data_IF_049943909040
#
_entry.id   IF_049943909040
#
_cell.length_a   1.000
_cell.length_b   1.000
_cell.length_c   1.000
_cell.angle_alpha   90.00
_cell.angle_beta   90.00
_cell.angle_gamma   90.00
#
_symmetry.space_group_name_H-M   'P 1'
#
loop_
_entity.id
_entity.type
_entity.pdbx_description
1 polymer ?
#
# COMPACT_ATOMS: atom_id res chain seq x y z
N UNK A 1 2.05 -5.63 -31.07
CA UNK A 1 2.43 -4.45 -29.70
C UNK A 1 1.03 -4.37 -28.91
N UNK A 2 1.12 -4.26 -27.69
CA UNK A 2 0.52 -4.32 -26.90
C UNK A 2 0.39 -2.79 -26.21
N UNK A 3 -0.96 -2.24 -26.46
CA UNK A 3 -0.88 -0.77 -25.70
C UNK A 3 -0.73 -0.58 -24.69
N UNK A 4 -0.85 0.75 -24.57
CA UNK A 4 -0.80 1.18 -22.58
C UNK A 4 -1.96 0.83 -22.18
N UNK A 5 -3.70 1.32 -22.96
CA UNK A 5 -4.95 1.13 -22.80
C UNK A 5 -5.52 -0.26 -22.51
N UNK A 6 -4.17 -0.85 -23.51
CA UNK A 6 -4.91 -2.75 -23.09
C UNK A 6 -4.40 -3.05 -21.94
N UNK A 7 -3.15 -2.55 -21.39
CA UNK A 7 -2.41 -3.03 -19.77
C UNK A 7 -3.66 -2.76 -19.20
N UNK A 8 -3.72 -1.51 -19.68
CA UNK A 8 -4.41 -0.13 -18.33
C UNK A 8 -5.56 -1.10 -18.03
N UNK A 9 -6.51 -1.53 -18.97
CA UNK A 9 -7.54 -2.67 -19.37
C UNK A 9 -7.56 -4.04 -18.51
N UNK A 10 -6.10 -4.82 -18.85
CA UNK A 10 -5.97 -5.67 -17.91
C UNK A 10 -5.81 -5.79 -16.65
N UNK A 11 -5.53 -4.40 -15.47
CA UNK A 11 -5.42 -4.26 -14.85
C UNK A 11 -6.77 -4.34 -14.22
N UNK A 12 -7.21 -3.66 -14.75
CA UNK A 12 -8.75 -3.53 -14.22
C UNK A 12 -9.84 -4.36 -13.87
N UNK A 13 -9.15 -5.45 -14.99
CA UNK A 13 -10.03 -7.13 -15.22
C UNK A 13 -9.87 -8.04 -14.36
N UNK A 14 -8.09 -8.07 -14.23
CA UNK A 14 -7.62 -9.64 -13.99
C UNK A 14 -6.99 -8.87 -12.42
N UNK A 15 -6.57 -7.41 -11.87
CA UNK A 15 -6.08 -7.17 -11.09
C UNK A 15 -6.92 -7.60 -9.55
N UNK A 16 -8.24 -7.34 -9.52
CA UNK A 16 -8.82 -7.93 -8.31
C UNK A 16 -8.71 -9.45 -8.27
N UNK A 17 -8.83 -10.12 -9.32
CA UNK A 17 -8.90 -11.91 -9.16
C UNK A 17 -7.12 -12.36 -8.34
N UNK A 18 -6.39 -11.53 -9.52
CA UNK A 18 -4.72 -11.59 -8.62
C UNK A 18 -5.10 -11.41 -7.24
N UNK A 19 -5.27 -10.14 -6.66
CA UNK A 19 -5.07 -9.49 -5.69
C UNK A 19 -5.57 -10.34 -4.72
N UNK A 20 -6.71 -11.12 -4.87
CA UNK A 20 -7.40 -12.06 -3.96
C UNK A 20 -6.75 -13.26 -3.71
N UNK A 21 -6.44 -13.84 -4.74
CA UNK A 21 -5.47 -14.96 -4.98
C UNK A 21 -4.57 -14.73 -3.82
N UNK A 22 -3.64 -13.70 -3.93
CA UNK A 22 -2.80 -13.47 -3.25
C UNK A 22 -3.00 -13.03 -1.54
N UNK A 23 -3.80 -12.43 -1.48
CA UNK A 23 -4.29 -12.34 -0.05
C UNK A 23 -5.06 -13.47 0.58
N UNK A 24 -5.41 -14.51 -0.13
CA UNK A 24 -5.97 -16.12 0.63
C UNK A 24 -4.58 -16.59 0.63
N UNK A 25 -3.09 -16.71 0.10
CA UNK A 25 -2.00 -17.21 0.24
C UNK A 25 -1.39 -16.89 1.17
N UNK A 26 -1.54 -15.52 1.78
CA UNK A 26 -0.74 -14.75 2.48
C UNK A 26 -0.41 -15.12 4.04
N UNK A 27 0.68 -15.23 4.01
CA UNK A 27 1.27 -15.52 5.81
C UNK A 27 0.50 -14.99 6.56
N UNK A 28 0.23 -15.00 7.70
CA UNK A 28 -0.16 -13.89 8.68
C UNK A 28 0.89 -13.27 8.96
N UNK A 29 0.74 -11.97 9.02
CA UNK A 29 1.48 -10.90 9.64
C UNK A 29 2.51 -11.22 10.58
N UNK A 30 3.92 -10.80 10.43
CA UNK A 30 4.87 -11.19 11.14
C UNK A 30 4.61 -10.48 12.67
N UNK A 31 5.05 -10.58 13.45
CA UNK A 31 5.22 -9.76 15.30
C UNK A 31 6.39 -8.47 14.66
N UNK A 32 7.11 -8.42 13.44
CA UNK A 32 7.78 -7.58 12.94
C UNK A 32 7.51 -6.80 11.88
N UNK A 33 7.15 -5.47 12.10
CA UNK A 33 6.90 -4.67 10.96
C UNK A 33 7.51 -3.22 11.24
N UNK A 34 7.37 -2.40 9.57
CA UNK A 34 8.73 -1.46 9.21
C UNK A 34 7.44 -0.19 8.96
N UNK A 35 7.75 0.90 9.36
CA UNK A 35 7.34 1.96 8.51
C UNK A 35 8.13 2.76 7.56
N UNK A 36 8.02 3.13 6.58
CA UNK A 36 8.82 3.94 5.47
C UNK A 36 7.91 4.75 5.16
N UNK A 37 8.13 6.19 4.97
CA UNK A 37 7.89 7.03 4.04
C UNK A 37 8.55 7.17 2.78
N UNK A 38 7.59 7.31 1.59
CA UNK A 38 8.13 7.66 0.57
C UNK A 38 7.63 8.46 0.15
N UNK A 39 8.04 9.55 -1.38
CA UNK A 39 7.42 10.41 -2.16
C UNK A 39 7.35 9.57 -3.08
N UNK A 40 5.95 9.53 -3.53
CA UNK A 40 5.64 9.36 -4.77
C UNK A 40 4.73 10.49 -6.01
N UNK A 41 5.22 10.36 -7.57
CA UNK A 41 4.22 11.01 -8.46
C UNK A 41 3.48 10.66 -8.81
N UNK A 42 2.05 11.19 -9.36
CA UNK A 42 1.03 10.27 -9.73
C UNK A 42 0.39 12.21 -10.22
N UNK A 43 0.05 11.70 -11.86
CA UNK A 43 0.04 12.32 -12.68
C UNK A 43 0.73 14.13 -12.66
N UNK A 44 2.05 13.68 -12.42
CA UNK A 44 2.41 14.66 -12.24
C UNK A 44 2.91 15.69 -11.08
N UNK A 45 1.83 15.38 -10.38
CA UNK A 45 2.31 15.66 -8.74
C UNK A 45 2.64 15.22 -7.59
N UNK A 46 3.40 15.32 -6.66
CA UNK A 46 3.98 15.03 -5.76
C UNK A 46 3.63 14.51 -4.46
N UNK A 47 3.10 13.41 -3.77
CA UNK A 47 2.27 12.69 -2.74
C UNK A 47 3.18 12.02 -2.19
N UNK A 48 3.36 12.02 -1.02
CA UNK A 48 3.48 11.25 0.62
C UNK A 48 2.69 10.00 0.42
N UNK A 49 3.73 9.56 0.55
CA UNK A 49 3.14 7.54 0.86
C UNK A 49 3.63 6.81 2.46
N UNK A 50 2.88 6.72 2.83
CA UNK A 50 3.38 5.92 4.06
C UNK A 50 2.68 4.53 4.32
N UNK A 51 3.97 3.74 4.14
CA UNK A 51 3.21 2.44 4.07
C UNK A 51 3.79 1.68 5.62
N UNK A 52 2.96 0.47 5.94
CA UNK A 52 3.32 -0.33 6.61
C UNK A 52 3.68 -1.29 6.08
N UNK A 53 4.49 -2.55 6.40
CA UNK A 53 4.98 -3.45 5.88
C UNK A 53 6.29 -4.56 6.58
N UNK A 54 5.35 -5.55 6.87
CA UNK A 54 5.94 -6.48 7.62
C UNK A 54 7.05 -7.06 7.12
N UNK A 55 7.92 -7.98 7.90
CA UNK A 55 9.04 -8.50 7.98
C UNK A 55 9.21 -9.55 6.89
N UNK A 56 8.29 -10.48 5.98
CA UNK A 56 7.41 -11.12 5.20
C UNK A 56 7.50 -9.73 3.42
N UNK A 57 7.77 -8.66 3.58
CA UNK A 57 7.92 -7.98 2.60
C UNK A 57 6.31 -7.89 2.53
N UNK A 58 5.18 -8.16 2.88
CA UNK A 58 3.77 -7.61 2.98
C UNK A 58 3.30 -6.30 3.24
N UNK A 59 2.57 -5.61 2.35
CA UNK A 59 1.94 -4.23 3.04
C UNK A 59 0.72 -4.77 3.67
N UNK A 60 0.95 -4.52 5.05
CA UNK A 60 0.00 -4.28 6.02
C UNK A 60 -1.26 -3.01 5.77
N UNK A 61 -0.52 -1.80 5.31
CA UNK A 61 -1.66 -0.67 5.22
C UNK A 61 -0.71 0.18 4.60
N UNK A 62 -1.55 0.99 3.81
CA UNK A 62 -0.71 2.55 3.08
C UNK A 62 -1.99 4.06 3.23
N UNK A 63 -1.56 4.97 3.27
CA UNK A 63 -2.03 5.87 3.47
C UNK A 63 -0.96 7.10 2.63
N UNK A 64 -1.77 7.92 1.53
CA UNK A 64 -1.31 8.66 0.68
C UNK A 64 -1.39 10.08 0.72
N UNK A 65 -0.50 11.04 0.47
CA UNK A 65 -1.22 12.23 1.20
C UNK A 65 -0.52 13.30 -0.06
N UNK A 66 -1.48 14.33 -0.31
CA UNK A 66 -0.92 15.51 -0.74
C UNK A 66 0.25 16.12 -0.33
N UNK A 67 0.28 16.12 0.80
CA UNK A 67 1.53 16.92 1.55
C UNK A 67 1.56 16.54 2.29
N UNK A 68 2.81 16.53 3.13
CA UNK A 68 3.29 15.88 4.41
C UNK A 68 2.78 16.48 5.48
N UNK A 69 1.95 15.30 5.99
CA UNK A 69 0.78 15.44 7.33
C UNK A 69 1.13 14.34 8.33
N UNK A 70 1.65 15.19 9.27
CA UNK A 70 1.67 14.37 10.49
C UNK A 70 1.15 14.10 11.37
N UNK A 71 0.02 15.06 12.01
CA UNK A 71 -1.23 14.23 12.35
C UNK A 71 -2.32 12.77 11.79
N UNK A 72 -2.16 13.22 10.56
CA UNK A 72 -2.77 11.58 9.79
C UNK A 72 -1.49 10.88 9.87
N UNK A 73 -0.48 10.80 9.74
CA UNK A 73 0.14 10.30 9.65
C UNK A 73 0.29 9.20 11.49
N UNK A 74 0.14 10.26 12.04
CA UNK A 74 0.41 9.63 13.78
C UNK A 74 -1.40 8.74 13.78
N UNK A 75 -1.94 9.26 13.13
CA UNK A 75 -3.59 8.79 13.27
C UNK A 75 -3.42 7.31 12.78
N UNK A 76 -2.64 7.29 11.62
CA UNK A 76 -2.96 5.66 10.99
C UNK A 76 -1.76 5.01 11.63
N UNK A 77 -0.54 5.33 11.95
CA UNK A 77 -0.23 4.36 12.95
C UNK A 77 -0.67 4.21 14.16
N UNK A 78 -1.11 5.17 15.08
CA UNK A 78 -1.84 4.69 16.17
C UNK A 78 -3.15 3.39 15.61
N UNK A 79 -4.11 3.56 14.58
CA UNK A 79 -4.90 2.67 14.23
C UNK A 79 -4.25 1.17 13.77
N UNK A 80 -2.80 1.39 13.21
CA UNK A 80 -2.19 0.10 12.95
C UNK A 80 -1.76 -0.65 13.87
N UNK A 81 -1.18 0.57 15.06
CA UNK A 81 -0.78 -0.19 16.13
C UNK A 81 -2.22 -1.46 16.82
N UNK A 82 -3.34 -0.49 16.93
CA UNK A 82 -4.34 -0.98 17.80
C UNK A 82 -5.07 -2.37 17.03
N UNK A 83 -4.46 -2.76 15.52
CA UNK A 83 -5.52 -4.09 14.84
C UNK A 83 -4.11 -4.59 14.89
N UNK A 84 -2.72 -4.20 15.25
CA UNK A 84 -1.46 -5.18 15.17
C UNK A 84 -1.14 -5.62 16.09
N UNK A 85 -1.27 -5.62 16.85
CA UNK A 85 -0.97 -5.01 18.79
C UNK A 85 -1.88 -6.00 19.54
#
# INVERSE_FOLDING_TARGET
MVSYETVRAWGGKFGPSIAKKIRSKRKPPSDRWHLDEVVITIRGRKYWLWRAVDSNGAVLDLLVQTRRNTRTAKRFISRLMARLG
#
